data_IF_790349978000
#
_entry.id   IF_790349978000
#
_cell.length_a   1.000
_cell.length_b   1.000
_cell.length_c   1.000
_cell.angle_alpha   90.00
_cell.angle_beta   90.00
_cell.angle_gamma   90.00
#
_symmetry.space_group_name_H-M   'P 1'
#
loop_
_entity.id
_entity.type
_entity.pdbx_description
1 polymer ?
#
# COMPACT_ATOMS: atom_id res chain seq x y z
N UNK A 1 -4.55 13.56 -16.72
CA UNK A 1 -5.36 12.43 -15.79
C UNK A 1 -5.07 11.38 -16.54
N UNK A 2 -5.20 10.03 -15.63
CA UNK A 2 -4.91 8.79 -16.49
C UNK A 2 -6.29 7.85 -15.62
N UNK A 3 -7.47 8.14 -16.28
CA UNK A 3 -9.05 7.36 -16.06
C UNK A 3 -8.69 6.41 -16.84
N UNK A 4 -7.99 5.84 -17.55
CA UNK A 4 -7.61 4.49 -18.15
C UNK A 4 -7.13 3.63 -17.33
N UNK A 5 -6.35 3.91 -16.28
CA UNK A 5 -5.99 2.85 -14.63
C UNK A 5 -7.21 2.38 -14.35
N UNK A 6 -7.88 1.09 -14.67
CA UNK A 6 -8.58 0.27 -13.63
C UNK A 6 -8.78 0.51 -12.24
N UNK A 7 -9.64 1.08 -11.45
CA UNK A 7 -9.85 0.40 -9.42
C UNK A 7 -10.73 -0.05 -9.43
N UNK A 8 -10.48 -1.25 -8.48
CA UNK A 8 -11.74 -1.96 -8.39
C UNK A 8 -11.64 -1.95 -6.70
N UNK A 9 -12.48 -2.47 -5.95
CA UNK A 9 -12.80 -2.74 -4.46
C UNK A 9 -12.14 -3.85 -4.06
N UNK A 10 -11.56 -4.56 -3.28
CA UNK A 10 -10.62 -5.25 -2.74
C UNK A 10 -11.88 -6.10 -0.98
N UNK A 11 -10.85 -6.72 -0.76
CA UNK A 11 -10.99 -7.32 0.91
C UNK A 11 -11.47 -5.91 1.96
N UNK A 12 -12.64 -6.38 2.29
CA UNK A 12 -12.79 -5.36 3.37
C UNK A 12 -12.79 -5.70 4.65
N UNK A 13 -11.84 -6.81 4.82
CA UNK A 13 -11.42 -7.00 6.35
C UNK A 13 -10.21 -8.05 5.88
N UNK A 14 -9.60 -8.12 7.68
CA UNK A 14 -8.46 -9.94 7.06
C UNK A 14 -9.00 -10.82 6.71
N UNK A 15 -8.20 -12.01 7.07
CA UNK A 15 -8.81 -13.22 6.51
C UNK A 15 -9.56 -13.91 7.52
N UNK A 16 -8.44 -13.77 9.02
CA UNK A 16 -9.14 -14.44 9.93
C UNK A 16 -9.18 -13.60 11.08
N UNK A 17 -8.33 -11.98 11.13
CA UNK A 17 -8.92 -10.92 11.75
C UNK A 17 -9.99 -10.12 12.12
N UNK A 18 -10.00 -9.42 13.49
CA UNK A 18 -11.09 -8.06 13.04
C UNK A 18 -10.17 -7.09 12.11
N UNK A 19 -10.70 -6.10 11.81
CA UNK A 19 -9.86 -5.33 11.13
C UNK A 19 -9.13 -3.92 12.12
N UNK A 20 -8.18 -3.67 11.54
CA UNK A 20 -7.74 -2.48 12.29
C UNK A 20 -7.23 -1.85 11.42
N UNK A 21 -7.55 -0.14 11.49
CA UNK A 21 -7.21 0.87 10.73
C UNK A 21 -6.23 1.65 11.68
N UNK A 22 -5.36 2.63 10.68
CA UNK A 22 -4.56 3.58 11.04
C UNK A 22 -5.13 4.70 11.17
N UNK A 23 -6.97 4.94 11.66
CA UNK A 23 -6.97 6.49 11.30
C UNK A 23 -5.85 7.54 12.33
N UNK A 24 -5.33 6.81 13.46
CA UNK A 24 -4.38 8.12 14.28
C UNK A 24 -3.14 8.57 13.42
N UNK A 25 -2.81 7.66 12.55
CA UNK A 25 -1.80 7.99 11.74
C UNK A 25 -2.17 9.02 10.15
N UNK A 26 -3.68 8.31 9.82
CA UNK A 26 -3.86 8.99 8.37
C UNK A 26 -4.67 10.40 8.22
N UNK A 27 -5.32 10.22 9.53
CA UNK A 27 -6.67 10.80 9.71
C UNK A 27 -8.11 10.11 9.40
N UNK A 28 -9.12 10.76 9.39
CA UNK A 28 -10.33 10.09 9.27
C UNK A 28 -10.83 9.74 7.82
N UNK A 29 -10.61 10.54 6.80
CA UNK A 29 -10.72 10.79 5.34
C UNK A 29 -9.49 8.95 4.83
N UNK A 30 -8.75 8.95 6.18
CA UNK A 30 -7.23 8.16 5.27
C UNK A 30 -6.49 8.94 4.81
N UNK A 31 -6.43 10.17 3.98
CA UNK A 31 -5.70 11.37 3.32
C UNK A 31 -6.17 12.54 4.03
N UNK A 32 -5.83 12.71 5.17
CA UNK A 32 -6.60 14.21 5.74
C UNK A 32 -5.40 15.21 5.30
N UNK A 33 -5.58 16.45 5.62
CA UNK A 33 -4.51 17.58 4.40
C UNK A 33 -4.97 18.37 3.63
N UNK A 34 -4.87 17.73 2.43
CA UNK A 34 -5.59 18.43 1.74
C UNK A 34 -7.40 18.35 1.05
N UNK A 35 -7.81 19.49 0.62
CA UNK A 35 -9.01 19.10 -0.20
C UNK A 35 -9.11 18.25 -1.66
N UNK A 36 -9.04 17.24 -1.57
CA UNK A 36 -8.90 16.10 -3.12
C UNK A 36 -10.65 16.73 -3.48
N UNK A 37 -9.93 16.63 -5.19
CA UNK A 37 -11.25 16.84 -6.02
C UNK A 37 -12.08 15.58 -5.86
N UNK A 38 -13.04 15.67 -6.16
CA UNK A 38 -14.37 14.50 -6.45
C UNK A 38 -13.53 13.52 -7.56
N UNK A 39 -13.29 12.07 -7.54
CA UNK A 39 -12.97 11.28 -8.82
C UNK A 39 -13.74 11.63 -9.44
N UNK A 40 -13.79 11.87 -10.83
CA UNK A 40 -14.08 11.57 -12.04
C UNK A 40 -14.81 10.46 -12.67
N UNK A 41 -14.38 9.24 -11.90
CA UNK A 41 -14.77 8.00 -12.76
C UNK A 41 -15.03 6.71 -11.75
N UNK A 42 -15.43 6.11 -12.07
CA UNK A 42 -16.47 4.93 -11.09
C UNK A 42 -15.11 4.06 -10.93
N UNK A 43 -15.01 3.27 -10.16
CA UNK A 43 -14.71 2.02 -9.79
C UNK A 43 -15.44 0.48 -11.10
N UNK A 44 -14.51 0.01 -10.96
CA UNK A 44 -14.69 -1.52 -12.04
C UNK A 44 -15.98 -1.75 -11.30
N UNK A 45 -16.88 -2.95 -12.06
CA UNK A 45 -18.26 -3.42 -11.50
C UNK A 45 -17.41 -4.87 -11.31
N UNK A 46 -16.28 -5.01 -10.28
CA UNK A 46 -15.45 -6.41 -10.23
C UNK A 46 -14.96 -6.58 -8.75
N UNK A 47 -14.37 -7.29 -8.14
CA UNK A 47 -13.56 -7.17 -6.81
C UNK A 47 -12.05 -7.16 -7.11
N UNK A 48 -11.10 -6.46 -6.90
CA UNK A 48 -9.80 -6.42 -6.91
C UNK A 48 -8.82 -7.78 -7.58
N UNK A 49 -9.45 -8.95 -6.50
CA UNK A 49 -8.74 -10.34 -6.99
C UNK A 49 -9.40 -10.35 -8.23
N UNK A 50 -10.30 -10.19 -9.04
CA UNK A 50 -11.02 -10.33 -10.41
C UNK A 50 -9.71 -9.87 -11.24
N UNK A 51 -9.86 -8.39 -10.74
CA UNK A 51 -8.97 -7.21 -12.05
C UNK A 51 -8.03 -7.71 -11.93
N UNK A 52 -7.20 -8.33 -10.56
CA UNK A 52 -5.52 -8.77 -10.44
C UNK A 52 -5.49 -9.62 -11.49
N UNK A 53 -6.43 -11.09 -11.31
CA UNK A 53 -6.43 -12.52 -12.26
C UNK A 53 -7.14 -11.81 -13.92
N UNK A 54 -8.12 -10.90 -14.00
CA UNK A 54 -7.74 -10.84 -15.75
C UNK A 54 -6.52 -9.55 -16.04
N UNK A 55 -5.77 -9.28 -15.55
CA UNK A 55 -4.38 -8.23 -15.80
C UNK A 55 -3.49 -9.34 -16.16
N UNK A 56 -3.59 -10.12 -15.18
CA UNK A 56 -2.79 -11.23 -15.19
C UNK A 56 -2.70 -12.16 -16.51
N UNK A 57 -3.69 -12.66 -16.72
CA UNK A 57 -4.18 -13.35 -17.85
C UNK A 57 -4.29 -12.52 -19.13
N UNK A 58 -4.67 -11.44 -19.05
CA UNK A 58 -4.41 -10.60 -20.15
C UNK A 58 -3.34 -10.15 -20.68
N UNK A 59 -2.21 -9.94 -19.58
CA UNK A 59 -0.49 -9.44 -19.78
C UNK A 59 0.62 -10.98 -20.66
N UNK A 60 0.55 -10.57 -21.64
CA UNK A 60 1.65 -10.53 -22.93
C UNK A 60 2.98 -11.45 -21.93
N UNK A 61 3.47 -10.70 -20.49
CA UNK A 61 4.25 -10.44 -19.72
C UNK A 61 4.23 -10.75 -18.36
N UNK A 62 5.34 -11.85 -17.62
CA UNK A 62 4.81 -11.94 -16.34
C UNK A 62 4.82 -10.21 -15.84
N UNK A 63 3.70 -10.05 -14.51
CA UNK A 63 3.92 -8.75 -14.49
C UNK A 63 4.33 -8.72 -12.86
N UNK A 64 4.74 -7.17 -12.21
CA UNK A 64 5.32 -7.29 -10.96
C UNK A 64 4.28 -6.75 -10.22
N UNK A 65 3.42 -7.23 -8.70
CA UNK A 65 2.43 -7.15 -8.36
C UNK A 65 3.52 -6.24 -7.09
N UNK A 66 2.82 -4.60 -6.70
CA UNK A 66 3.27 -3.92 -5.84
C UNK A 66 2.21 -3.90 -4.27
N UNK A 67 2.39 -4.05 -3.31
CA UNK A 67 2.07 -4.20 -2.33
C UNK A 67 2.52 -3.47 -1.47
N UNK A 68 1.33 -2.41 -1.09
CA UNK A 68 1.62 -1.07 0.17
C UNK A 68 0.65 -1.25 1.27
N UNK A 69 -0.34 -2.17 1.46
CA UNK A 69 -1.03 -2.42 2.03
C UNK A 69 -0.71 -3.75 2.91
N UNK A 70 -1.74 -3.97 3.72
CA UNK A 70 -2.18 -5.44 4.37
C UNK A 70 -2.00 -6.71 2.96
N UNK A 71 -1.94 -8.00 3.10
CA UNK A 71 -1.35 -8.68 2.12
C UNK A 71 -2.71 -9.36 1.39
N UNK A 72 -3.98 -9.19 2.06
CA UNK A 72 -4.83 -9.54 1.93
C UNK A 72 -5.20 -10.18 0.14
N UNK A 73 -5.40 -8.90 -0.17
CA UNK A 73 -5.89 -9.36 -1.52
C UNK A 73 -5.03 -10.21 -2.60
N UNK A 74 -3.65 -9.90 -2.57
CA UNK A 74 -2.64 -10.67 -2.98
C UNK A 74 -2.55 -12.38 -2.51
N UNK A 75 -2.76 -12.55 -0.97
CA UNK A 75 -3.34 -13.74 -0.46
C UNK A 75 -4.51 -14.50 -1.42
N UNK A 76 -5.50 -13.59 -1.35
CA UNK A 76 -6.42 -14.32 -1.55
C UNK A 76 -6.51 -14.46 -3.29
N UNK A 77 -5.82 -13.96 -4.50
CA UNK A 77 -5.72 -14.16 -5.64
C UNK A 77 -4.17 -15.71 -5.91
N UNK A 78 -3.77 -15.21 -4.87
CA UNK A 78 -3.01 -16.90 -4.83
C UNK A 78 -3.78 -18.22 -4.36
N UNK A 79 -4.07 -17.52 -3.89
CA UNK A 79 -4.85 -19.20 -3.21
C UNK A 79 -6.44 -19.30 -4.07
N UNK A 80 -7.10 -18.72 -4.86
CA UNK A 80 -8.29 -18.36 -6.06
C UNK A 80 -7.46 -18.43 -7.11
N UNK A 81 -6.44 -17.96 -7.79
CA UNK A 81 -5.76 -18.42 -8.93
C UNK A 81 -4.33 -19.26 -8.84
N UNK A 82 -4.15 -20.40 -8.99
CA UNK A 82 -2.79 -20.96 -8.76
C UNK A 82 -2.39 -20.95 -9.56
N UNK A 83 -3.61 -20.78 -10.86
CA UNK A 83 -3.05 -21.68 -12.73
C UNK A 83 -2.38 -19.91 -12.67
N UNK A 84 -2.41 -18.77 -12.09
CA UNK A 84 -1.87 -17.59 -12.49
C UNK A 84 0.01 -17.55 -12.01
N UNK A 85 0.02 -17.93 -10.99
CA UNK A 85 0.93 -17.94 -10.34
C UNK A 85 2.34 -17.31 -11.09
N UNK A 86 2.27 -18.40 -12.34
CA UNK A 86 3.16 -18.25 -13.67
C UNK A 86 3.56 -16.90 -13.89
N UNK A 87 2.66 -15.78 -14.21
CA UNK A 87 2.29 -14.89 -15.07
C UNK A 87 2.34 -13.73 -14.05
N UNK A 88 3.17 -13.68 -12.56
CA UNK A 88 4.05 -12.99 -11.65
C UNK A 88 5.03 -13.25 -12.16
N UNK A 89 5.66 -12.27 -11.99
CA UNK A 89 7.07 -11.57 -12.18
C UNK A 89 8.15 -11.86 -11.13
N UNK A 90 7.26 -11.19 -9.96
CA UNK A 90 7.70 -10.96 -8.43
C UNK A 90 6.58 -10.18 -7.88
N UNK A 91 6.59 -10.11 -6.34
CA UNK A 91 5.46 -9.45 -5.24
C UNK A 91 6.50 -8.37 -4.95
N UNK A 92 6.42 -7.21 -5.00
CA UNK A 92 6.96 -6.36 -3.90
C UNK A 92 6.19 -5.91 -3.00
N UNK A 93 6.43 -5.97 -1.53
CA UNK A 93 5.90 -5.42 -0.71
C UNK A 93 6.66 -4.73 0.27
N UNK A 94 5.30 -3.64 0.56
CA UNK A 94 6.08 -2.23 1.82
C UNK A 94 5.20 -3.35 2.80
N UNK A 95 5.74 -3.82 3.44
CA UNK A 95 5.57 -3.65 5.17
C UNK A 95 7.00 -5.14 5.94
N UNK A 96 6.91 -5.34 7.12
CA UNK A 96 7.28 -6.22 8.07
C UNK A 96 8.86 -5.21 8.45
N UNK A 97 9.32 -5.19 9.15
CA UNK A 97 10.86 -5.21 9.88
C UNK A 97 11.53 -6.04 10.49
N UNK A 98 12.93 -6.15 10.27
CA UNK A 98 13.85 -6.87 10.19
C UNK A 98 14.46 -6.63 12.34
N UNK A 99 14.19 -5.24 12.44
CA UNK A 99 14.07 -4.54 13.87
C UNK A 99 13.36 -4.14 14.10
N UNK A 100 12.60 -3.47 14.96
CA UNK A 100 11.61 -2.86 15.74
C UNK A 100 10.42 -2.50 14.47
N UNK A 101 9.03 -2.89 14.83
CA UNK A 101 8.25 -2.51 14.50
C UNK A 101 7.74 -1.05 14.77
N UNK A 102 6.57 -0.47 13.40
CA UNK A 102 6.00 0.52 14.33
C UNK A 102 4.39 0.53 14.41
N UNK A 103 3.70 -0.83 14.62
CA UNK A 103 2.45 -0.94 15.09
C UNK A 103 2.38 -1.65 16.94
N UNK A 104 3.42 -2.25 16.92
CA UNK A 104 3.67 -2.84 18.09
C UNK A 104 5.42 -3.12 18.09
N UNK A 105 6.08 -3.26 18.92
CA UNK A 105 7.61 -3.20 19.36
C UNK A 105 8.02 -4.12 18.33
N UNK A 106 7.38 -5.13 17.81
CA UNK A 106 7.80 -6.39 17.04
C UNK A 106 7.03 -6.99 16.11
N UNK A 107 6.09 -5.91 15.72
CA UNK A 107 5.13 -5.48 13.80
C UNK A 107 5.38 -4.24 13.19
N UNK A 108 5.48 -4.74 12.07
CA UNK A 108 5.01 -3.87 10.90
C UNK A 108 3.39 -3.67 10.73
N UNK A 109 2.70 -2.65 10.58
CA UNK A 109 1.35 -2.64 11.02
C UNK A 109 0.92 -3.17 9.52
N UNK A 110 1.17 -3.38 8.34
CA UNK A 110 0.75 -4.21 7.12
C UNK A 110 0.78 -5.47 7.01
N UNK A 111 1.86 -6.21 7.90
CA UNK A 111 1.99 -7.51 8.42
C UNK A 111 0.96 -7.94 9.44
N UNK A 112 0.92 -6.98 10.30
CA UNK A 112 0.20 -7.29 11.57
C UNK A 112 -1.38 -7.66 11.45
N UNK A 113 -1.88 -6.34 10.74
CA UNK A 113 -3.31 -6.40 10.21
C UNK A 113 -3.93 -8.04 9.49
N UNK A 114 -2.64 -8.35 8.51
CA UNK A 114 -3.20 -9.76 8.70
C UNK A 114 -2.02 -10.77 8.20
N UNK A 115 -1.63 -11.38 9.00
CA UNK A 115 0.03 -11.85 8.80
C UNK A 115 -0.51 -13.14 8.30
N UNK A 116 -1.69 -13.84 8.64
CA UNK A 116 -2.06 -14.82 7.72
C UNK A 116 -2.09 -14.51 6.38
N UNK A 117 -2.52 -13.60 5.77
CA UNK A 117 -2.16 -13.43 4.45
C UNK A 117 -0.61 -13.14 3.73
N UNK A 118 0.19 -12.14 4.92
CA UNK A 118 1.50 -11.67 4.59
C UNK A 118 2.25 -13.34 4.75
N UNK A 119 1.89 -14.51 5.62
CA UNK A 119 2.45 -15.67 5.32
C UNK A 119 2.21 -16.59 4.09
N UNK A 120 0.87 -16.38 3.30
CA UNK A 120 0.84 -17.35 2.31
C UNK A 120 1.74 -16.29 1.20
N UNK A 121 1.98 -15.49 1.25
CA UNK A 121 2.02 -14.71 0.07
C UNK A 121 3.88 -14.80 0.61
N UNK A 122 4.64 -15.07 1.74
CA UNK A 122 6.02 -15.41 2.08
C UNK A 122 6.26 -16.92 1.02
N UNK A 123 5.14 -17.98 1.38
CA UNK A 123 5.31 -18.92 1.56
C UNK A 123 4.94 -19.56 0.04
N UNK A 124 4.07 -18.36 -0.93
CA UNK A 124 3.65 -18.63 -2.45
C UNK A 124 4.56 -18.98 -3.77
N UNK A 125 6.10 -19.44 -2.95
CA UNK A 125 7.44 -19.68 -3.83
C UNK A 125 7.59 -18.65 -5.02
N UNK A 126 6.94 -17.54 -4.80
CA UNK A 126 6.90 -16.83 -6.23
C UNK A 126 8.05 -15.40 -5.19
N UNK A 127 8.87 -14.86 -6.31
CA UNK A 127 9.83 -13.80 -5.84
C UNK A 127 9.65 -12.69 -5.08
N UNK A 128 10.04 -12.71 -3.66
CA UNK A 128 9.50 -11.66 -2.94
C UNK A 128 10.31 -10.89 -2.90
N UNK A 129 10.26 -9.36 -3.21
CA UNK A 129 11.10 -8.26 -2.39
C UNK A 129 10.44 -7.66 -1.26
N UNK A 130 10.75 -7.47 -0.24
CA UNK A 130 10.18 -6.64 1.01
C UNK A 130 10.98 -5.49 1.15
N UNK A 131 10.33 -4.26 1.31
CA UNK A 131 10.79 -2.87 1.39
C UNK A 131 10.28 -2.84 3.00
N UNK A 132 10.85 -3.33 3.90
CA UNK A 132 10.51 -2.98 5.36
C UNK A 132 11.35 -1.98 6.02
N UNK A 133 10.95 -1.54 7.68
CA UNK A 133 10.87 -0.56 8.04
C UNK A 133 12.40 -0.19 8.03
N UNK A 134 13.28 -1.55 7.87
CA UNK A 134 14.25 -0.80 8.25
C UNK A 134 15.38 0.16 6.75
N UNK A 135 14.46 -0.04 5.32
CA UNK A 135 14.33 0.79 4.40
C UNK A 135 13.89 1.53 4.97
N UNK A 136 12.41 2.03 5.19
CA UNK A 136 11.41 2.99 4.74
C UNK A 136 11.94 3.77 5.83
N UNK A 137 12.38 3.60 6.79
CA UNK A 137 12.50 4.60 7.74
C UNK A 137 14.69 5.29 7.37
N UNK A 138 14.89 4.78 6.74
CA UNK A 138 15.57 5.81 5.63
C UNK A 138 16.01 6.66 4.77
N UNK A 139 14.41 6.55 4.27
CA UNK A 139 14.01 7.31 3.41
C UNK A 139 12.91 8.68 4.20
N UNK A 140 13.04 9.56 4.66
CA UNK A 140 13.08 10.31 4.90
C UNK A 140 13.06 11.59 4.09
N UNK A 141 11.31 12.08 4.66
CA UNK A 141 11.16 13.27 3.67
C UNK A 141 11.54 14.68 4.78
N UNK A 142 11.96 15.67 4.61
CA UNK A 142 12.56 16.79 4.93
C UNK A 142 11.44 17.98 4.94
N UNK A 143 10.99 19.00 5.49
CA UNK A 143 10.34 20.29 5.20
C UNK A 143 11.11 20.82 3.72
N UNK A 144 12.55 20.88 3.62
CA UNK A 144 12.56 21.36 2.34
C UNK A 144 12.11 20.34 0.92
N UNK A 145 12.29 18.98 1.10
CA UNK A 145 11.40 18.38 0.36
C UNK A 145 10.11 18.95 -0.24
N UNK A 146 9.24 19.35 1.33
CA UNK A 146 7.69 19.49 1.06
C UNK A 146 7.62 20.94 0.22
N UNK A 147 8.63 21.94 0.28
CA UNK A 147 8.56 23.18 -0.35
C UNK A 147 9.54 22.64 -2.06
N UNK A 148 10.33 21.72 -2.23
CA UNK A 148 10.57 21.57 -3.79
C UNK A 148 9.59 21.00 -4.62
N UNK A 149 8.21 19.96 -3.82
CA UNK A 149 7.40 19.37 -4.44
C UNK A 149 6.15 21.27 -4.77
N UNK A 150 6.29 21.91 -3.66
CA UNK A 150 5.35 23.22 -3.87
C UNK A 150 5.58 24.02 -4.71
N UNK A 151 7.18 24.20 -5.45
CA UNK A 151 7.76 25.36 -6.24
C UNK A 151 7.39 24.57 -7.30
N UNK A 152 7.34 23.36 -7.52
CA UNK A 152 6.99 22.58 -9.14
C UNK A 152 5.44 23.49 -9.55
N UNK A 153 4.58 23.79 -8.29
CA UNK A 153 3.70 24.85 -9.46
C UNK A 153 2.49 24.08 -9.92
N UNK A 154 2.35 23.29 -9.71
CA UNK A 154 1.05 22.77 -10.45
C UNK A 154 0.22 21.75 -9.46
N UNK A 155 -0.90 21.90 -9.62
CA UNK A 155 -2.05 20.89 -8.77
C UNK A 155 -1.80 20.03 -7.71
N UNK A 156 -1.01 19.02 -8.58
CA UNK A 156 -0.86 17.68 -7.81
C UNK A 156 0.12 18.10 -6.72
N UNK A 157 1.34 18.65 -7.36
CA UNK A 157 2.72 19.09 -6.31
C UNK A 157 2.15 19.64 -5.08
N UNK A 158 0.95 20.61 -5.82
CA UNK A 158 0.39 21.70 -4.02
C UNK A 158 -0.26 20.51 -3.36
N UNK A 159 -0.98 19.61 -3.41
CA UNK A 159 -1.66 18.52 -3.08
C UNK A 159 -0.38 17.64 -2.47
N UNK A 160 0.42 17.03 -3.07
CA UNK A 160 1.09 16.39 -2.61
C UNK A 160 1.94 16.92 -1.34
N UNK A 161 2.46 18.33 -1.37
CA UNK A 161 3.02 19.13 -0.25
C UNK A 161 1.97 19.00 0.74
N UNK A 162 1.12 19.19 0.53
CA UNK A 162 -0.10 19.04 1.59
C UNK A 162 -0.63 18.31 2.70
N UNK A 163 -0.12 17.04 1.78
CA UNK A 163 -0.06 15.58 2.18
C UNK A 163 0.87 15.64 3.33
N UNK A 164 2.06 16.30 2.71
CA UNK A 164 3.46 16.09 3.05
C UNK A 164 3.43 16.68 4.63
N UNK A 165 3.00 17.74 4.77
CA UNK A 165 2.21 18.94 5.32
C UNK A 165 1.71 18.34 7.27
N UNK A 166 0.57 17.51 6.37
CA UNK A 166 -0.06 16.95 7.66
C UNK A 166 0.73 15.44 8.31
N UNK A 167 1.26 14.86 7.28
CA UNK A 167 2.21 13.31 8.21
C UNK A 167 3.47 14.08 8.69
N UNK A 168 4.12 15.29 8.50
CA UNK A 168 4.98 16.23 9.32
C UNK A 168 4.83 16.28 10.50
N UNK A 169 3.06 16.88 10.70
CA UNK A 169 3.11 17.10 11.73
C UNK A 169 2.81 15.64 12.80
N UNK A 170 2.10 14.87 12.06
CA UNK A 170 1.97 13.48 12.68
C UNK A 170 3.62 13.01 13.48
N UNK A 171 4.57 13.06 12.56
CA UNK A 171 5.90 12.60 13.00
C UNK A 171 6.97 13.98 13.34
N UNK A 172 6.49 15.14 13.87
CA UNK A 172 7.37 16.27 14.89
C UNK A 172 7.72 15.52 16.12
N UNK A 173 6.96 15.03 17.05
CA UNK A 173 7.32 14.14 18.08
C UNK A 173 8.00 12.67 17.55
N UNK A 174 9.32 12.69 18.65
CA UNK A 174 9.52 10.80 18.37
C UNK A 174 8.63 9.98 19.48
N UNK A 175 8.21 9.27 18.17
CA UNK A 175 7.32 7.80 19.26
C UNK A 175 7.70 6.98 19.42
N UNK A 176 9.02 6.60 18.91
CA UNK A 176 10.01 5.93 19.84
C UNK A 176 11.39 5.89 19.20
N UNK A 177 12.76 6.06 19.94
CA UNK A 177 13.90 6.26 19.28
C UNK A 177 14.90 6.84 19.44
#
# INVERSE_FOLDING_TARGET
NRTDIPVAGGAVKPLMRELIIADNVHGESGLDGPALPEPTFAPQNCTAVELMAKTLRESAEPVTIVSTGPQTNVALLLNSHPELHSKIARIVIMGGAMGLGNWTPAAEFNIYVDPEAAEIVFQSGIPVVMAGLDVTHKAQIHVEDTERFRAIGNPVSTIVAELLDFFLEYHKDEKWG
#
